data_IF_891680585758
#
_entry.id   IF_891680585758
#
_cell.length_a   1.000
_cell.length_b   1.000
_cell.length_c   1.000
_cell.angle_alpha   90.00
_cell.angle_beta   90.00
_cell.angle_gamma   90.00
#
_symmetry.space_group_name_H-M   'P 1'
#
loop_
_entity.id
_entity.type
_entity.pdbx_description
1 polymer ?
#
# COMPACT_ATOMS: atom_id res chain seq x y z
N UNK A 1 -27.12 42.12 5.42
CA UNK A 1 -26.91 41.61 4.42
C UNK A 1 -27.70 41.10 3.54
N UNK A 2 -27.59 41.83 2.09
CA UNK A 2 -28.31 41.46 0.81
C UNK A 2 -28.04 40.60 0.45
N UNK A 3 -28.91 40.04 -0.81
CA UNK A 3 -28.56 38.38 -1.47
C UNK A 3 -27.08 38.47 -2.04
N UNK A 4 -26.58 39.46 -2.70
CA UNK A 4 -25.40 39.59 -3.69
C UNK A 4 -24.46 39.64 -2.41
N UNK A 5 -24.38 39.94 -0.67
CA UNK A 5 -23.03 39.73 -0.06
C UNK A 5 -23.58 38.50 0.61
N UNK A 6 -24.34 37.88 0.68
CA UNK A 6 -24.82 36.46 0.95
C UNK A 6 -24.08 35.44 0.10
N UNK A 7 -24.42 35.57 -1.25
CA UNK A 7 -23.57 34.75 -2.28
C UNK A 7 -22.35 34.56 -2.07
N UNK A 8 -21.47 35.94 -2.27
CA UNK A 8 -20.17 36.42 -2.17
C UNK A 8 -19.72 35.38 -0.64
N UNK A 9 -19.85 35.83 0.17
CA UNK A 9 -19.92 34.89 1.34
C UNK A 9 -20.05 33.46 0.85
N UNK A 10 -20.67 33.00 0.65
CA UNK A 10 -20.88 31.57 0.18
C UNK A 10 -20.01 31.05 -0.48
N UNK A 11 -19.19 31.63 -1.75
CA UNK A 11 -18.34 31.50 -2.69
C UNK A 11 -17.04 31.32 -1.75
N UNK A 12 -16.75 32.47 -0.81
CA UNK A 12 -15.47 32.52 -0.49
C UNK A 12 -15.11 31.07 0.61
N UNK A 13 -16.23 31.16 1.06
CA UNK A 13 -16.23 29.77 1.96
C UNK A 13 -16.07 28.58 0.96
N UNK A 14 -16.88 28.09 -0.25
CA UNK A 14 -16.75 27.11 -0.44
C UNK A 14 -15.52 27.13 -1.25
N UNK A 15 -14.52 28.43 -1.32
CA UNK A 15 -13.07 28.21 -1.92
C UNK A 15 -12.25 28.03 -0.95
N UNK A 16 -12.54 28.01 -0.05
CA UNK A 16 -11.57 27.67 1.76
C UNK A 16 -11.67 26.44 1.29
N UNK A 17 -12.63 25.80 2.03
CA UNK A 17 -12.88 24.60 2.04
C UNK A 17 -12.39 23.78 0.85
N UNK A 18 -12.46 24.20 -0.52
CA UNK A 18 -12.01 23.30 -1.53
C UNK A 18 -10.30 23.30 -1.45
N UNK A 19 -9.90 24.62 -0.92
CA UNK A 19 -8.16 24.90 -0.27
C UNK A 19 -7.78 23.73 0.43
N UNK A 20 -8.41 23.65 1.38
CA UNK A 20 -8.23 22.62 2.47
C UNK A 20 -8.30 21.14 2.01
N UNK A 21 -9.16 21.19 1.67
CA UNK A 21 -9.22 19.85 0.93
C UNK A 21 -8.96 19.63 0.09
N UNK A 22 -8.37 19.99 -0.63
CA UNK A 22 -7.03 19.96 -1.53
C UNK A 22 -5.42 19.77 -1.03
N UNK A 23 -5.29 20.18 0.41
CA UNK A 23 -3.73 20.73 1.20
C UNK A 23 -3.95 19.34 1.57
N UNK A 24 -4.79 18.88 2.06
CA UNK A 24 -5.08 17.39 2.89
C UNK A 24 -5.16 16.54 2.05
N UNK A 25 -5.33 16.55 0.57
CA UNK A 25 -5.22 15.48 0.09
C UNK A 25 -4.04 15.51 -0.58
N UNK A 26 -3.38 16.46 -0.82
CA UNK A 26 -1.78 16.61 -1.22
C UNK A 26 -0.99 15.83 -0.06
N UNK A 27 -1.56 16.33 1.03
CA UNK A 27 -0.69 15.59 2.50
C UNK A 27 -0.38 14.22 2.23
N UNK A 28 -1.70 13.63 2.42
CA UNK A 28 -2.43 12.65 2.75
C UNK A 28 -1.14 11.74 1.58
N UNK A 29 -1.91 12.18 0.33
CA UNK A 29 -1.04 11.36 -1.20
C UNK A 29 0.46 11.25 -0.62
N UNK A 30 1.12 11.98 -0.31
CA UNK A 30 2.81 12.36 0.05
C UNK A 30 2.79 11.48 0.72
N UNK A 31 2.49 11.91 2.20
CA UNK A 31 2.53 10.77 3.58
C UNK A 31 2.74 9.02 2.94
N UNK A 32 1.09 8.51 2.08
CA UNK A 32 1.27 7.69 1.69
C UNK A 32 2.20 7.14 0.83
N UNK A 33 2.59 7.87 -0.07
CA UNK A 33 3.56 7.39 -1.41
C UNK A 33 5.19 7.17 -0.54
N UNK A 34 5.57 8.46 0.67
CA UNK A 34 6.72 8.00 1.42
C UNK A 34 6.87 6.69 1.83
N UNK A 35 5.41 6.26 2.61
CA UNK A 35 5.18 5.45 3.18
C UNK A 35 5.21 3.44 2.66
N UNK A 36 4.71 3.64 1.43
CA UNK A 36 4.66 3.09 0.15
C UNK A 36 5.87 2.40 -0.08
N UNK A 37 6.88 3.81 -0.95
CA UNK A 37 7.91 3.65 -1.30
C UNK A 37 9.08 3.15 -0.75
N UNK A 38 8.99 3.46 0.71
CA UNK A 38 9.93 3.03 1.96
C UNK A 38 9.44 1.19 2.28
N UNK A 39 8.40 0.90 2.42
CA UNK A 39 7.83 -0.65 2.11
C UNK A 39 8.84 -1.03 0.90
N UNK A 40 8.40 -0.76 0.05
CA UNK A 40 8.99 -1.41 -1.17
C UNK A 40 10.32 -1.57 -1.24
N UNK A 41 11.22 -0.27 -1.10
CA UNK A 41 12.51 -0.57 -1.05
C UNK A 41 12.80 -1.79 -0.13
N UNK A 42 12.70 -1.40 0.94
CA UNK A 42 12.64 -2.42 2.20
C UNK A 42 12.95 -3.82 1.92
N UNK A 43 11.60 -4.24 0.87
CA UNK A 43 11.22 -5.41 0.43
C UNK A 43 12.36 -6.18 -0.36
N UNK A 44 12.65 -5.01 -1.70
CA UNK A 44 13.48 -5.50 -2.44
C UNK A 44 15.25 -5.47 -1.78
N UNK A 45 15.32 -4.97 -0.95
CA UNK A 45 16.85 -5.11 -0.40
C UNK A 45 17.38 -5.87 -0.50
N UNK A 46 18.43 -6.17 -1.89
CA UNK A 46 19.15 -7.39 -1.54
C UNK A 46 20.27 -7.36 -0.38
N UNK A 47 20.35 -7.98 0.52
CA UNK A 47 20.79 -8.16 2.03
C UNK A 47 21.77 -6.91 2.41
N UNK A 48 21.14 -5.91 2.55
CA UNK A 48 21.98 -4.77 3.62
C UNK A 48 21.03 -4.61 4.43
N UNK A 49 21.12 -3.88 5.39
CA UNK A 49 20.67 -2.99 6.53
C UNK A 49 19.71 -2.42 5.86
N UNK A 50 18.43 -2.10 5.64
CA UNK A 50 17.72 -1.14 5.56
C UNK A 50 17.32 0.08 5.78
N UNK A 51 17.66 1.07 4.92
CA UNK A 51 17.75 2.47 5.86
C UNK A 51 16.56 2.62 7.11
N UNK A 52 16.89 3.36 8.15
CA UNK A 52 15.60 3.64 8.92
C UNK A 52 14.47 4.10 8.85
N UNK A 53 13.39 2.91 8.92
CA UNK A 53 11.83 3.62 8.14
C UNK A 53 11.60 5.63 8.64
N UNK A 54 11.13 6.22 7.80
CA UNK A 54 11.57 7.84 7.92
C UNK A 54 10.29 7.91 8.69
N UNK A 55 9.27 7.56 8.92
CA UNK A 55 8.20 7.57 9.96
C UNK A 55 7.86 6.67 11.18
N UNK A 56 6.51 6.43 12.15
CA UNK A 56 6.72 5.57 13.12
C UNK A 56 5.35 4.53 12.00
N UNK A 57 4.40 5.47 11.09
CA UNK A 57 3.55 4.58 10.44
C UNK A 57 4.34 3.76 9.63
N UNK A 58 5.76 3.97 8.56
CA UNK A 58 6.84 3.28 7.94
C UNK A 58 7.06 1.83 9.02
N UNK A 59 7.37 2.11 9.91
CA UNK A 59 8.43 1.30 10.29
C UNK A 59 7.22 0.35 11.18
N UNK A 60 5.97 0.57 11.66
CA UNK A 60 4.63 -0.48 12.06
C UNK A 60 4.14 -0.85 10.21
N UNK A 61 4.13 -0.37 8.88
CA UNK A 61 3.84 -1.29 8.63
C UNK A 61 4.76 -1.96 7.83
N UNK A 62 5.99 -1.93 8.01
CA UNK A 62 7.19 -2.86 7.83
C UNK A 62 6.78 -3.93 8.65
N UNK A 63 7.28 -4.08 10.45
CA UNK A 63 6.61 -4.59 11.07
C UNK A 63 5.53 -5.89 10.43
N UNK A 64 4.66 -5.12 11.01
CA UNK A 64 3.08 -5.82 10.51
C UNK A 64 2.96 -6.71 9.11
N UNK A 65 3.49 -6.00 8.29
CA UNK A 65 3.39 -6.70 7.00
C UNK A 65 4.34 -8.01 6.49
N UNK A 66 5.79 -7.74 7.11
CA UNK A 66 6.50 -8.75 7.38
C UNK A 66 6.06 -10.18 8.62
N UNK A 67 4.99 -9.46 9.54
CA UNK A 67 4.51 -10.77 10.42
C UNK A 67 3.26 -11.39 9.10
N UNK A 68 2.71 -10.57 8.78
CA UNK A 68 1.49 -11.03 8.02
C UNK A 68 2.08 -11.96 7.02
N UNK A 69 3.15 -11.92 5.92
CA UNK A 69 3.73 -12.25 4.93
C UNK A 69 4.63 -13.69 5.81
N UNK A 70 5.27 -13.79 6.95
CA UNK A 70 5.75 -15.10 7.58
C UNK A 70 4.52 -15.57 8.01
N UNK A 71 3.54 -15.29 8.27
CA UNK A 71 2.45 -16.25 9.03
C UNK A 71 1.74 -16.96 7.75
N UNK A 72 1.68 -16.32 6.52
CA UNK A 72 0.62 -16.88 5.66
C UNK A 72 1.47 -16.88 4.13
N UNK A 73 3.06 -17.60 4.11
CA UNK A 73 4.37 -16.92 3.24
C UNK A 73 3.69 -17.89 1.85
N UNK A 74 2.97 -18.87 2.32
CA UNK A 74 3.23 -19.50 0.69
C UNK A 74 1.84 -19.32 0.56
N UNK A 75 0.74 -18.64 0.60
CA UNK A 75 -0.42 -18.19 0.06
C UNK A 75 0.08 -16.88 -0.19
N UNK A 76 1.07 -15.73 0.37
CA UNK A 76 1.54 -14.66 -0.73
C UNK A 76 2.34 -14.98 -1.79
N UNK A 77 2.89 -15.73 -1.60
CA UNK A 77 4.14 -16.35 -3.37
C UNK A 77 3.16 -17.15 -4.03
N UNK A 78 2.00 -17.51 -3.63
CA UNK A 78 1.30 -18.02 -4.54
C UNK A 78 0.32 -16.81 -5.36
N UNK A 79 -0.40 -15.91 -4.44
CA UNK A 79 -1.33 -14.90 -5.28
C UNK A 79 0.15 -14.13 -6.29
N UNK A 80 1.05 -13.86 -5.45
CA UNK A 80 2.05 -13.32 -6.58
C UNK A 80 2.19 -13.99 -7.52
N UNK A 81 2.55 -14.57 -7.74
CA UNK A 81 3.00 -16.04 -9.11
C UNK A 81 1.67 -15.80 -9.70
N UNK A 82 0.37 -15.95 -9.20
CA UNK A 82 -0.93 -15.70 -10.09
C UNK A 82 -1.34 -14.46 -10.45
N UNK A 83 -1.20 -13.44 -10.17
CA UNK A 83 -1.10 -12.27 -10.78
C UNK A 83 0.04 -11.87 -11.48
N UNK A 84 1.11 -12.55 -11.48
CA UNK A 84 2.41 -12.03 -12.69
C UNK A 84 2.30 -13.00 -13.63
N UNK A 85 0.99 -14.37 -13.72
CA UNK A 85 0.88 -15.26 -14.98
C UNK A 85 -0.34 -14.74 -15.62
N UNK A 86 -0.93 -13.48 -14.81
CA UNK A 86 -1.99 -13.33 -15.58
C UNK A 86 -2.10 -11.78 -15.92
N UNK A 87 -0.95 -11.50 -15.83
CA UNK A 87 -0.86 -9.93 -15.90
C UNK A 87 -0.28 -9.38 -17.35
N UNK A 88 -1.10 -8.68 -17.94
CA UNK A 88 -0.42 -8.56 -19.57
C UNK A 88 0.64 -6.89 -19.14
N UNK A 89 1.69 -7.60 -19.22
CA UNK A 89 2.56 -6.29 -19.48
C UNK A 89 2.51 -5.45 -18.29
N UNK A 90 1.28 -4.60 -17.41
CA UNK A 90 1.39 -3.47 -16.39
C UNK A 90 1.06 -3.86 -15.33
N UNK A 91 2.10 -4.30 -14.49
CA UNK A 91 1.64 -4.48 -12.88
C UNK A 91 0.64 -3.73 -12.07
N UNK A 92 1.39 -2.04 -12.99
CA UNK A 92 0.41 -0.93 -12.16
C UNK A 92 -1.09 -1.07 -12.10
N UNK A 93 -1.41 -1.47 -13.45
CA UNK A 93 -2.67 -1.40 -14.24
C UNK A 93 -3.15 -2.56 -13.33
N UNK A 94 -2.72 -3.59 -12.90
CA UNK A 94 -3.25 -4.87 -12.37
C UNK A 94 -3.42 -4.75 -11.19
N UNK A 95 -2.48 -4.26 -10.17
CA UNK A 95 -2.50 -3.90 -9.04
C UNK A 95 -3.59 -2.67 -8.80
N UNK A 96 -4.04 -1.68 -9.65
CA UNK A 96 -4.66 -1.10 -9.45
C UNK A 96 -5.82 -1.85 -9.81
N UNK A 97 -6.69 -2.74 -10.34
CA UNK A 97 -7.94 -3.72 -10.36
C UNK A 97 -7.56 -4.20 -8.62
N UNK A 98 -6.86 -4.94 -8.42
CA UNK A 98 -6.68 -5.72 -7.34
C UNK A 98 -7.44 -5.18 -6.19
N UNK A 99 -7.00 -3.35 -6.10
CA UNK A 99 -7.22 -2.77 -5.04
C UNK A 99 -8.15 -1.87 -5.08
N UNK A 100 -9.26 -1.90 -6.45
CA UNK A 100 -10.81 -1.93 -6.12
C UNK A 100 -11.66 -2.89 -5.80
N UNK A 101 -11.27 -4.04 -6.65
CA UNK A 101 -11.36 -5.43 -5.64
C UNK A 101 -12.14 -5.83 -4.47
N UNK A 102 -10.52 -5.16 -3.84
CA UNK A 102 -10.32 -5.78 -2.39
C UNK A 102 -11.11 -5.00 -1.61
N UNK A 103 -11.80 -3.67 -2.18
CA UNK A 103 -12.53 -2.57 -1.48
C UNK A 103 -14.19 -2.67 -1.71
N UNK A 104 -14.28 -3.62 -3.35
CA UNK A 104 -15.21 -3.38 -3.67
C UNK A 104 -16.91 -3.71 -3.19
N UNK A 105 -16.78 -4.32 -2.05
CA UNK A 105 -18.06 -4.46 -1.21
C UNK A 105 -17.83 -2.91 0.25
N UNK A 106 -17.14 -2.04 -0.43
CA UNK A 106 -17.37 -0.89 0.66
C UNK A 106 -16.56 -0.66 1.98
N UNK A 107 -15.94 -1.51 1.97
CA UNK A 107 -15.69 -2.12 3.78
C UNK A 107 -13.96 -1.89 3.55
N UNK A 108 -13.38 -0.52 4.00
CA UNK A 108 -11.92 -0.45 3.93
C UNK A 108 -11.60 -0.97 5.38
N UNK A 109 -10.20 -1.88 5.74
CA UNK A 109 -10.04 -1.11 7.16
C UNK A 109 -8.36 -1.84 7.45
N UNK A 110 -7.75 -1.34 8.32
CA UNK A 110 -6.60 -1.18 8.46
C UNK A 110 -5.78 -2.87 8.10
N UNK A 111 -6.55 -3.74 8.27
CA UNK A 111 -6.31 -5.39 8.03
C UNK A 111 -5.89 -5.31 6.37
N UNK A 112 -7.10 -4.77 5.97
CA UNK A 112 -7.31 -4.83 4.32
C UNK A 112 -6.01 -4.46 3.61
N UNK A 113 -5.53 -3.04 4.71
CA UNK A 113 -4.18 -1.98 4.14
C UNK A 113 -3.39 -3.18 4.22
N UNK A 114 -2.98 -3.42 5.26
CA UNK A 114 -1.50 -4.28 5.35
C UNK A 114 -1.64 -5.52 4.76
N UNK A 115 -2.58 -5.95 3.91
CA UNK A 115 -2.57 -7.31 3.49
C UNK A 115 -2.47 -6.72 1.50
N UNK A 116 -2.78 -5.46 1.53
CA UNK A 116 -2.24 -4.66 0.47
C UNK A 116 -0.91 -4.07 0.01
N UNK A 117 -0.77 -4.05 1.24
CA UNK A 117 0.85 -3.60 1.41
C UNK A 117 1.78 -4.74 1.26
N UNK A 118 1.76 -6.32 2.27
CA UNK A 118 1.94 -7.62 2.24
C UNK A 118 1.95 -7.94 0.62
N UNK A 119 1.15 -7.86 0.31
CA UNK A 119 1.04 -8.48 -1.22
C UNK A 119 2.26 -7.66 -2.14
N UNK A 120 1.84 -6.43 -2.11
CA UNK A 120 2.62 -5.77 -3.05
C UNK A 120 4.10 -5.34 -2.77
N UNK A 121 4.55 -6.22 -1.50
CA UNK A 121 6.17 -6.23 -1.48
C UNK A 121 6.48 -7.56 -1.69
N UNK A 122 5.46 -8.63 -1.78
CA UNK A 122 6.14 -9.91 -2.37
C UNK A 122 5.65 -9.47 -3.92
N UNK A 123 4.80 -8.67 -4.67
CA UNK A 123 5.03 -8.66 -6.25
C UNK A 123 6.28 -8.07 -6.33
N UNK A 124 6.89 -7.21 -5.81
CA UNK A 124 7.76 -6.49 -5.95
C UNK A 124 9.32 -7.50 -5.75
N UNK A 125 9.50 -7.85 -4.99
CA UNK A 125 10.36 -9.02 -4.83
C UNK A 125 10.56 -9.71 -6.19
N UNK A 126 9.15 -10.58 -6.46
CA UNK A 126 8.92 -11.51 -7.88
C UNK A 126 9.54 -10.54 -9.52
N UNK A 127 8.53 -9.53 -9.03
CA UNK A 127 9.26 -8.63 -10.33
C UNK A 127 10.69 -8.73 -10.64
N UNK A 128 11.63 -7.93 -9.34
CA UNK A 128 12.96 -8.11 -9.53
C UNK A 128 13.43 -9.18 -9.63
N UNK A 129 13.33 -10.90 -9.25
CA UNK A 129 14.06 -11.92 -9.42
C UNK A 129 13.86 -12.11 -10.71
N UNK A 130 12.48 -11.95 -11.40
CA UNK A 130 12.17 -11.94 -12.78
C UNK A 130 13.09 -11.42 -13.63
N UNK A 131 13.29 -9.82 -13.33
CA UNK A 131 13.71 -8.88 -14.30
C UNK A 131 15.47 -9.54 -14.30
N UNK A 132 15.80 -9.99 -13.02
CA UNK A 132 17.39 -10.57 -12.76
C UNK A 132 17.47 -11.67 -13.56
N UNK A 133 16.93 -12.51 -14.20
CA UNK A 133 16.79 -13.96 -14.55
C UNK A 133 17.27 -13.50 -15.91
N UNK A 134 15.87 -12.38 -16.52
CA UNK A 134 16.17 -12.01 -17.51
C UNK A 134 17.45 -11.50 -18.04
N UNK A 135 18.11 -10.73 -17.69
CA UNK A 135 18.95 -9.69 -17.73
C UNK A 135 20.42 -11.14 -18.16
N UNK A 136 20.89 -11.86 -17.22
CA UNK A 136 21.40 -12.98 -17.19
C UNK A 136 21.18 -13.89 -17.74
N UNK A 137 20.63 -13.65 -19.19
CA UNK A 137 20.52 -14.85 -20.58
C UNK A 137 20.77 -13.99 -21.37
N UNK A 138 21.12 -12.93 -21.74
CA UNK A 138 22.16 -12.17 -22.87
C UNK A 138 23.68 -11.64 -22.73
N UNK A 139 24.55 -12.53 -23.48
CA UNK A 139 25.54 -12.24 -23.13
C UNK A 139 26.26 -11.33 -24.08
N UNK A 140 25.37 -10.83 -24.89
CA UNK A 140 25.79 -9.42 -25.70
C UNK A 140 26.20 -7.94 -25.66
N UNK A 141 24.91 -7.51 -24.47
CA UNK A 141 25.10 -5.94 -24.66
C UNK A 141 25.74 -5.95 -23.54
N UNK A 142 27.02 -5.13 -23.02
CA UNK A 142 27.12 -4.35 -22.58
C UNK A 142 26.48 -2.83 -22.44
N UNK A 143 25.61 -2.60 -21.47
CA UNK A 143 24.89 -0.68 -21.28
C UNK A 143 24.72 -0.86 -19.98
N UNK A 144 25.65 -1.13 -18.86
CA UNK A 144 26.01 0.58 -17.99
C UNK A 144 24.95 1.37 -18.26
N UNK A 145 24.00 1.92 -18.77
CA UNK A 145 23.30 3.10 -18.69
C UNK A 145 22.33 3.25 -17.99
N UNK A 146 22.68 3.51 -16.26
CA UNK A 146 21.36 4.23 -15.63
C UNK A 146 19.85 3.91 -15.43
N UNK A 147 19.46 2.37 -15.20
CA UNK A 147 18.00 2.07 -14.67
C UNK A 147 18.29 1.98 -13.36
N UNK A 148 17.78 3.66 -12.68
CA UNK A 148 17.56 3.34 -11.35
C UNK A 148 16.59 1.62 -10.90
N UNK A 149 16.75 1.21 -9.27
CA UNK A 149 16.61 0.05 -9.13
C UNK A 149 15.48 0.24 -9.02
N UNK A 150 14.46 1.29 -9.33
CA UNK A 150 13.19 2.03 -8.58
C UNK A 150 11.95 2.11 -9.77
N UNK A 151 12.47 2.13 -11.14
CA UNK A 151 11.00 1.79 -11.71
C UNK A 151 9.86 1.42 -11.72
N UNK A 152 9.89 0.15 -11.17
CA UNK A 152 8.75 -1.05 -10.95
C UNK A 152 8.16 -0.23 -9.64
N UNK A 153 8.91 -0.46 -8.65
CA UNK A 153 8.45 0.38 -7.03
C UNK A 153 7.83 1.11 -6.83
N UNK A 154 8.50 2.59 -7.59
CA UNK A 154 8.08 3.69 -8.06
C UNK A 154 6.76 3.64 -8.01
N UNK A 155 6.30 3.30 -9.41
CA UNK A 155 5.06 2.97 -9.77
C UNK A 155 3.91 2.09 -9.13
N UNK A 156 4.58 1.03 -8.56
CA UNK A 156 3.61 0.52 -7.44
C UNK A 156 3.27 1.45 -6.56
N UNK A 157 4.03 2.09 -5.93
CA UNK A 157 3.81 2.85 -4.92
C UNK A 157 3.37 3.95 -5.00
N UNK A 158 3.56 4.70 -6.46
CA UNK A 158 2.91 5.68 -6.97
C UNK A 158 1.08 5.30 -7.00
N UNK A 159 1.18 4.31 -7.51
CA UNK A 159 -0.61 3.17 -7.46
C UNK A 159 -1.02 2.97 -6.35
N UNK A 160 -0.19 3.04 -5.35
CA UNK A 160 -0.60 2.69 -4.07
C UNK A 160 -1.43 4.18 -3.18
N UNK A 161 -0.47 5.63 -3.34
CA UNK A 161 -0.70 6.45 -2.89
C UNK A 161 -2.13 7.07 -3.38
N UNK A 162 -2.50 7.09 -4.97
CA UNK A 162 -3.43 7.32 -5.91
C UNK A 162 -4.68 6.82 -5.63
N UNK A 163 -4.76 5.60 -4.97
CA UNK A 163 -5.95 4.74 -4.22
C UNK A 163 -6.20 5.28 -3.04
N UNK A 164 -4.99 5.44 -2.13
CA UNK A 164 -5.49 5.08 -1.11
C UNK A 164 -5.38 6.81 -0.26
N UNK A 165 -4.25 7.42 -0.78
CA UNK A 165 -4.06 8.79 -0.33
C UNK A 165 -5.06 9.79 -0.92
N UNK A 166 -5.46 9.78 -2.56
CA UNK A 166 -6.30 10.69 -2.90
C UNK A 166 -7.75 9.55 -3.30
N UNK A 167 -8.05 8.34 -3.66
CA UNK A 167 -9.24 7.64 -3.77
C UNK A 167 -10.33 7.74 -2.12
N UNK A 168 -8.95 6.74 -1.75
CA UNK A 168 -9.58 6.41 -0.15
C UNK A 168 -9.44 7.64 1.12
N UNK A 169 -9.25 8.94 0.45
CA UNK A 169 -8.62 10.09 1.38
C UNK A 169 -9.86 10.30 2.31
N UNK A 170 -10.94 9.89 2.18
CA UNK A 170 -11.77 10.44 3.31
C UNK A 170 -11.44 9.39 4.17
N UNK A 171 -12.21 7.79 3.71
CA UNK A 171 -11.53 6.88 4.56
C UNK A 171 -10.59 7.05 5.84
N UNK A 172 -9.32 7.63 4.91
CA UNK A 172 -7.88 7.72 5.78
C UNK A 172 -8.58 9.05 6.98
N UNK A 173 -8.58 9.87 6.45
CA UNK A 173 -9.29 11.19 7.54
C UNK A 173 -9.98 10.64 8.86
N UNK A 174 -11.36 9.75 8.08
CA UNK A 174 -12.17 9.15 9.15
C UNK A 174 -11.56 8.33 10.30
N UNK A 175 -10.48 7.32 9.74
CA UNK A 175 -9.65 6.76 10.67
C UNK A 175 -8.57 7.69 11.17
N UNK A 176 -7.98 8.55 11.17
CA UNK A 176 -6.74 9.31 11.59
C UNK A 176 -5.92 9.13 10.77
N UNK A 177 -5.78 9.32 9.51
CA UNK A 177 -4.77 8.96 9.26
C UNK A 177 -4.07 7.73 8.95
N UNK A 178 -2.50 8.30 9.12
CA UNK A 178 -1.38 7.33 9.61
C UNK A 178 -1.31 6.87 10.79
N UNK A 179 -1.49 8.15 11.49
CA UNK A 179 -1.53 8.15 12.92
C UNK A 179 -2.54 6.72 13.53
N UNK A 180 -3.52 7.00 12.60
CA UNK A 180 -4.76 6.04 13.32
C UNK A 180 -3.85 4.40 12.82
N UNK A 181 -3.56 4.35 11.66
CA UNK A 181 -2.81 3.21 11.25
C UNK A 181 -1.79 2.81 12.47
N UNK A 182 -1.06 3.55 13.05
CA UNK A 182 -0.21 3.51 14.46
C UNK A 182 -0.55 2.59 15.30
N UNK A 183 -1.61 3.65 16.11
CA UNK A 183 -2.29 3.09 17.37
C UNK A 183 -3.11 1.92 16.57
N UNK A 184 -3.74 1.44 15.50
CA UNK A 184 -4.22 -0.25 15.56
C UNK A 184 -2.99 -0.53 15.40
N UNK A 185 -1.90 -0.57 14.95
CA UNK A 185 -0.38 -1.48 14.84
C UNK A 185 0.04 -1.73 16.55
N UNK A 186 -0.09 -0.47 17.32
CA UNK A 186 0.37 -0.94 18.88
C UNK A 186 -0.51 -1.83 19.51
N UNK A 187 -1.68 -1.69 19.37
CA UNK A 187 -2.76 -2.35 19.49
C UNK A 187 -2.53 -4.27 19.46
N UNK A 188 -2.24 -3.72 17.88
CA UNK A 188 -2.47 -6.03 17.42
C UNK A 188 -1.20 -6.00 17.78
N UNK A 189 -0.03 -5.29 17.91
CA UNK A 189 1.22 -6.15 18.52
C UNK A 189 0.91 -6.38 20.11
N UNK A 190 0.45 -5.38 20.70
CA UNK A 190 0.18 -5.90 22.57
C UNK A 190 -1.13 -7.25 22.41
N UNK A 191 -1.68 -7.11 22.08
CA UNK A 191 -2.79 -8.51 21.52
C UNK A 191 -1.99 -9.75 21.06
N UNK A 192 -1.02 -9.52 20.33
CA UNK A 192 -0.29 -10.68 20.07
C UNK A 192 0.08 -11.40 20.91
N UNK A 193 1.05 -10.20 22.15
CA UNK A 193 1.55 -11.13 23.56
C UNK A 193 0.96 -10.91 24.28
N UNK A 194 -0.24 -11.12 24.12
CA UNK A 194 -1.51 -11.57 25.59
C UNK A 194 -1.61 -12.86 24.56
N UNK A 195 -1.57 -14.04 25.36
CA UNK A 195 -1.89 -15.37 24.52
C UNK A 195 -3.02 -15.76 24.69
N UNK A 196 -3.96 -15.23 25.29
CA UNK A 196 -5.81 -15.50 25.21
C UNK A 196 -6.55 -14.42 24.62
N UNK A 197 -5.87 -13.26 23.57
CA UNK A 197 -7.03 -12.79 23.17
C UNK A 197 -6.22 -12.57 21.70
N UNK A 198 -6.20 -13.62 20.73
CA UNK A 198 -5.71 -13.48 19.38
C UNK A 198 -6.48 -13.55 18.81
N UNK A 199 -8.10 -13.06 18.93
CA UNK A 199 -9.40 -13.65 17.91
C UNK A 199 -9.74 -12.74 17.12
N UNK A 200 -9.79 -11.17 17.34
CA UNK A 200 -9.98 -9.97 16.83
C UNK A 200 -9.38 -9.28 15.81
N UNK A 201 -7.90 -9.29 16.22
CA UNK A 201 -7.25 -8.36 14.75
C UNK A 201 -6.83 -9.68 13.68
N UNK A 202 -6.68 -10.82 13.90
CA UNK A 202 -6.88 -11.97 13.11
C UNK A 202 -7.65 -11.85 12.23
N UNK A 203 -9.15 -11.22 12.83
CA UNK A 203 -10.10 -11.80 12.51
C UNK A 203 -10.30 -10.43 10.89
N UNK A 204 -9.72 -9.62 11.12
CA UNK A 204 -9.68 -8.44 10.28
C UNK A 204 -8.12 -8.44 8.74
N UNK A 205 -6.97 -8.99 9.35
CA UNK A 205 -6.06 -9.66 8.43
C UNK A 205 -6.72 -10.87 8.03
N UNK A 206 -7.19 -11.45 8.32
CA UNK A 206 -8.26 -13.24 7.32
C UNK A 206 -9.16 -12.46 6.38
N UNK A 207 -9.74 -11.37 7.34
CA UNK A 207 -10.89 -11.01 5.83
C UNK A 207 -9.69 -10.03 4.46
N UNK A 208 -8.79 -9.80 4.87
CA UNK A 208 -8.20 -8.93 3.66
C UNK A 208 -7.09 -10.20 3.12
N UNK A 209 -7.09 -11.14 3.48
CA UNK A 209 -6.20 -12.02 2.59
C UNK A 209 -6.99 -13.14 2.17
N UNK A 210 -8.38 -13.39 2.11
CA UNK A 210 -9.64 -13.87 1.83
C UNK A 210 -9.79 -13.27 0.86
N UNK A 211 -9.86 -12.19 0.59
CA UNK A 211 -10.44 -11.33 -0.22
C UNK A 211 -9.27 -11.39 -1.24
N UNK A 212 -8.27 -11.04 -1.16
CA UNK A 212 -6.94 -11.46 -2.34
C UNK A 212 -7.56 -12.46 -2.74
N UNK A 213 -7.22 -13.75 -2.15
CA UNK A 213 -7.22 -15.14 -2.68
C UNK A 213 -8.26 -14.80 -3.35
N UNK A 214 -10.12 -14.66 -2.93
CA UNK A 214 -10.56 -15.13 -4.07
C UNK A 214 -10.96 -14.01 -4.92
N UNK A 215 -10.22 -13.12 -4.84
CA UNK A 215 -9.45 -12.11 -6.45
C UNK A 215 -8.94 -13.10 -7.61
N UNK A 216 -7.71 -13.28 -6.93
CA UNK A 216 -6.33 -14.28 -7.56
C UNK A 216 -5.95 -15.40 -7.98
N UNK A 217 -7.26 -16.18 -7.51
CA UNK A 217 -7.61 -17.93 -7.77
C UNK A 217 -8.61 -17.85 -8.86
N UNK A 218 -9.13 -16.84 -9.21
CA UNK A 218 -10.55 -17.27 -10.45
C UNK A 218 -9.45 -16.63 -11.79
#
# INVERSE_FOLDING_TARGET
>A
MDATQKAVFAVALAEDQAIQYKNMSCRLWKETLALSEDYLLSCTASTGTAPPPPSESAAAMRGLAQDMERQHYARFQALAQSFLAQCEADACAGLRKVMEELVGDGQLNWGRVVSLFTFTGVLARQLQEKKGVQLGQDPGTGRALGQVPGGSCRGLAETIADYLGEEKRDWLLENGGWEGFCKFSRIAREVNQESSMKTALFAAAGVGIAGLTFLLVR
#
